data_IF_404950501553
#
_entry.id   IF_404950501553
#
_cell.length_a   1.000
_cell.length_b   1.000
_cell.length_c   1.000
_cell.angle_alpha   90.00
_cell.angle_beta   90.00
_cell.angle_gamma   90.00
#
_symmetry.space_group_name_H-M   'P 1'
#
loop_
_entity.id
_entity.type
_entity.pdbx_description
1 polymer ?
#
# COMPACT_ATOMS: atom_id res chain seq x y z
N UNK A 1 5.66 39.74 1.74
CA UNK A 1 5.32 38.75 2.66
C UNK A 1 4.46 38.00 1.34
N UNK A 2 5.16 36.53 0.72
CA UNK A 2 4.49 36.01 -0.15
C UNK A 2 3.46 35.60 0.40
N UNK A 3 1.92 35.30 -0.60
CA UNK A 3 1.19 34.95 0.20
C UNK A 3 1.12 33.20 -0.62
N UNK A 4 0.31 32.49 0.41
CA UNK A 4 0.47 31.21 0.25
C UNK A 4 0.00 30.86 -1.25
N UNK A 5 -0.62 31.06 -2.26
CA UNK A 5 -0.60 31.23 -3.59
C UNK A 5 0.18 30.94 -4.61
N UNK A 6 1.11 31.84 -4.23
CA UNK A 6 2.61 31.40 -4.82
C UNK A 6 3.22 30.20 -4.71
N UNK A 7 2.89 29.37 -4.55
CA UNK A 7 3.31 27.81 -4.04
C UNK A 7 3.36 27.20 -5.16
N UNK A 8 3.47 26.35 -5.58
CA UNK A 8 3.26 25.34 -6.36
C UNK A 8 3.76 23.72 -5.63
N UNK A 9 3.00 23.00 -6.52
CA UNK A 9 3.42 21.58 -5.65
C UNK A 9 4.93 21.57 -6.49
N UNK A 10 5.43 21.58 -6.99
CA UNK A 10 6.69 21.39 -7.63
C UNK A 10 7.61 22.58 -6.79
N UNK A 11 7.37 23.25 -6.17
CA UNK A 11 8.43 23.76 -5.09
C UNK A 11 8.71 23.16 -3.79
N UNK A 12 7.70 22.46 -3.50
CA UNK A 12 7.76 21.30 -2.53
C UNK A 12 9.32 19.83 -3.07
N UNK A 13 9.12 19.30 -4.36
CA UNK A 13 9.85 18.35 -4.78
C UNK A 13 11.40 18.90 -5.29
N UNK A 14 11.89 18.34 -4.30
CA UNK A 14 13.53 18.62 -4.33
C UNK A 14 14.48 17.69 -4.87
N UNK A 15 13.77 16.91 -5.93
CA UNK A 15 14.24 15.47 -6.46
C UNK A 15 13.67 15.80 -8.55
N UNK A 16 14.39 15.22 -9.12
CA UNK A 16 14.06 15.14 -11.19
C UNK A 16 13.60 13.90 -10.55
N UNK A 17 12.58 13.02 -12.04
CA UNK A 17 12.24 12.14 -11.94
C UNK A 17 13.16 10.86 -11.80
N UNK A 18 14.73 11.20 -12.65
CA UNK A 18 15.90 10.68 -12.42
C UNK A 18 15.76 9.63 -11.23
N UNK A 19 16.35 10.69 -10.82
CA UNK A 19 16.32 10.60 -8.95
C UNK A 19 15.64 9.84 -8.40
N UNK A 20 14.15 10.19 -8.69
CA UNK A 20 13.03 9.20 -8.14
C UNK A 20 12.98 7.79 -8.57
N UNK A 21 13.42 7.49 -9.60
CA UNK A 21 13.53 6.04 -10.64
C UNK A 21 14.94 5.71 -9.89
N UNK A 22 16.10 6.29 -9.69
CA UNK A 22 16.77 5.77 -9.96
C UNK A 22 17.09 4.96 -8.13
N UNK A 23 16.25 5.80 -7.08
CA UNK A 23 15.73 5.27 -5.25
C UNK A 23 15.50 3.98 -5.65
N UNK A 24 14.77 3.87 -6.81
CA UNK A 24 14.03 2.02 -6.32
C UNK A 24 15.25 1.22 -6.93
N UNK A 25 15.96 1.57 -8.22
CA UNK A 25 16.79 0.88 -8.69
C UNK A 25 17.74 0.47 -7.10
N UNK A 26 18.32 1.42 -6.63
CA UNK A 26 19.24 1.12 -5.83
C UNK A 26 18.59 0.41 -4.60
N UNK A 27 17.45 0.65 -3.76
CA UNK A 27 17.15 0.09 -2.73
C UNK A 27 16.72 -1.55 -2.98
N UNK A 28 16.06 -2.28 -4.55
CA UNK A 28 15.99 -3.35 -4.89
C UNK A 28 17.64 -4.02 -4.71
N UNK A 29 18.22 -2.84 -5.20
CA UNK A 29 19.73 -4.30 -5.63
C UNK A 29 20.52 -4.17 -4.05
N UNK A 30 20.06 -3.52 -3.15
CA UNK A 30 20.55 -3.47 -1.85
C UNK A 30 20.08 -4.63 -1.01
N UNK A 31 19.04 -4.76 -1.46
CA UNK A 31 17.74 -5.93 -0.83
C UNK A 31 17.12 -7.24 -1.17
N UNK A 32 18.56 -7.48 -2.13
CA UNK A 32 18.20 -8.87 -3.13
C UNK A 32 18.89 -9.61 -2.26
N UNK A 33 18.32 -10.90 -2.18
CA UNK A 33 17.16 -11.48 -2.92
C UNK A 33 16.36 -11.35 -1.56
N UNK A 34 15.66 -10.34 -1.27
CA UNK A 34 14.33 -10.46 0.12
C UNK A 34 12.98 -10.54 -0.99
N UNK A 35 13.10 -9.95 -2.46
CA UNK A 35 12.03 -9.72 -2.93
C UNK A 35 11.08 -10.72 -3.48
N UNK A 36 11.82 -12.28 -3.87
CA UNK A 36 11.11 -13.51 -3.78
C UNK A 36 10.44 -13.81 -2.67
N UNK A 37 11.34 -13.77 -1.30
CA UNK A 37 10.94 -13.99 -0.06
C UNK A 37 9.49 -14.02 0.20
N UNK A 38 9.61 -12.16 0.21
CA UNK A 38 8.59 -11.52 0.76
C UNK A 38 7.08 -11.62 0.20
N UNK A 39 7.50 -11.97 -1.67
CA UNK A 39 6.81 -12.31 -2.37
C UNK A 39 5.89 -13.83 -2.15
N UNK A 40 6.79 -14.52 -2.00
CA UNK A 40 6.10 -15.53 -1.39
C UNK A 40 5.39 -16.09 -0.64
N UNK A 41 5.88 -15.32 0.85
CA UNK A 41 5.39 -15.13 1.98
C UNK A 41 3.63 -14.46 1.75
N UNK A 42 3.53 -13.31 0.99
CA UNK A 42 2.49 -12.94 0.61
C UNK A 42 1.62 -13.83 -0.39
N UNK A 43 2.08 -14.31 -1.22
CA UNK A 43 1.48 -15.37 -2.03
C UNK A 43 0.67 -16.56 -1.21
N UNK A 44 1.52 -17.58 0.05
CA UNK A 44 1.16 -18.24 0.83
C UNK A 44 0.07 -17.26 1.89
N UNK A 45 -0.06 -15.89 2.16
CA UNK A 45 -1.19 -15.55 2.98
C UNK A 45 -2.23 -15.10 2.11
N UNK A 46 -2.02 -14.77 0.51
CA UNK A 46 -2.91 -14.59 -0.20
C UNK A 46 -3.94 -16.05 -0.61
N UNK A 47 -3.10 -16.96 -1.18
CA UNK A 47 -3.90 -18.38 -0.94
C UNK A 47 -4.98 -19.07 0.18
N UNK A 48 -4.09 -18.60 1.63
CA UNK A 48 -4.89 -18.61 2.94
C UNK A 48 -6.09 -17.93 2.51
N UNK A 49 -6.13 -16.78 2.36
CA UNK A 49 -7.09 -16.06 2.13
C UNK A 49 -8.46 -15.82 1.50
N UNK A 50 -7.97 -16.49 0.60
CA UNK A 50 -8.67 -17.34 -1.06
C UNK A 50 -9.16 -18.47 -0.82
N UNK A 51 -8.96 -19.26 0.11
CA UNK A 51 -9.29 -20.94 0.82
C UNK A 51 -9.94 -20.19 2.02
N UNK A 52 -10.36 -19.29 2.51
CA UNK A 52 -11.22 -18.90 3.86
C UNK A 52 -10.19 -19.77 5.04
N UNK A 53 -9.26 -19.73 5.13
CA UNK A 53 -8.20 -20.43 6.51
C UNK A 53 -9.00 -19.30 7.49
N UNK A 54 -8.90 -20.21 8.47
CA UNK A 54 -9.12 -19.44 9.77
C UNK A 54 -8.32 -18.47 10.49
N UNK A 55 -7.41 -18.89 10.43
CA UNK A 55 -6.10 -17.59 10.80
C UNK A 55 -5.65 -16.60 9.64
N UNK A 56 -6.21 -16.77 8.13
CA UNK A 56 -5.77 -15.91 6.76
C UNK A 56 -6.12 -14.37 7.70
N UNK A 57 -7.11 -14.01 7.81
CA UNK A 57 -7.26 -12.32 8.22
C UNK A 57 -6.29 -11.77 9.04
N UNK A 58 -6.08 -12.41 10.17
CA UNK A 58 -4.61 -12.06 11.07
C UNK A 58 -3.33 -12.43 10.43
N UNK A 59 -2.99 -13.27 9.68
CA UNK A 59 -1.97 -13.53 9.10
C UNK A 59 -1.89 -12.55 8.25
N UNK A 60 -2.97 -11.78 7.23
CA UNK A 60 -3.09 -10.77 6.68
C UNK A 60 -2.80 -9.25 6.75
N UNK A 61 -3.09 -9.11 8.29
CA UNK A 61 -2.77 -7.65 8.87
C UNK A 61 -1.65 -8.26 9.29
N UNK A 62 -1.26 -9.14 10.08
CA UNK A 62 0.75 -8.96 10.76
C UNK A 62 1.46 -8.65 9.49
N UNK A 63 1.18 -9.59 8.16
CA UNK A 63 2.02 -9.20 7.16
C UNK A 63 2.04 -7.73 6.33
N UNK A 64 0.82 -7.19 6.41
CA UNK A 64 0.56 -5.72 5.93
C UNK A 64 1.38 -5.08 6.97
N UNK A 65 1.09 -5.01 8.55
CA UNK A 65 2.20 -4.34 9.36
C UNK A 65 3.24 -4.61 9.42
N UNK A 66 3.65 -5.99 9.29
CA UNK A 66 5.30 -6.22 9.24
C UNK A 66 5.90 -5.39 8.10
N UNK A 67 5.47 -5.46 6.94
CA UNK A 67 5.17 -4.55 5.64
C UNK A 67 5.71 -2.65 5.99
N UNK A 68 4.89 -2.56 6.27
CA UNK A 68 5.30 -0.95 6.85
C UNK A 68 5.67 -1.18 7.46
N UNK A 69 6.17 -1.73 8.48
CA UNK A 69 7.22 -1.61 9.75
C UNK A 69 8.63 -2.00 8.52
N UNK A 70 8.31 -2.20 7.95
CA UNK A 70 9.72 -2.80 6.80
C UNK A 70 10.26 -1.31 5.88
N UNK A 71 9.10 -1.31 5.46
CA UNK A 71 9.12 0.05 4.38
C UNK A 71 9.94 1.60 5.44
N UNK A 72 9.55 1.14 6.50
CA UNK A 72 9.28 2.50 7.77
C UNK A 72 10.99 2.18 7.99
N UNK A 73 11.48 1.35 8.59
CA UNK A 73 12.47 1.52 8.91
C UNK A 73 13.92 1.04 8.26
N UNK A 74 13.21 0.98 6.78
CA UNK A 74 14.68 0.63 5.73
C UNK A 74 14.23 1.55 4.65
N UNK A 75 12.95 2.10 3.91
CA UNK A 75 13.33 2.57 2.50
C UNK A 75 13.27 4.12 2.78
N UNK A 76 12.50 4.32 4.00
CA UNK A 76 12.43 5.87 4.33
C UNK A 76 13.49 6.63 4.99
N UNK A 77 14.37 5.66 5.44
CA UNK A 77 15.55 6.54 6.50
C UNK A 77 16.95 6.47 5.14
N UNK A 78 16.57 4.95 4.48
CA UNK A 78 17.80 4.87 3.82
C UNK A 78 17.33 5.48 2.47
N UNK A 79 16.47 5.76 1.61
CA UNK A 79 16.37 6.19 0.53
C UNK A 79 15.58 7.44 0.46
N UNK A 80 14.58 7.40 0.97
CA UNK A 80 13.60 8.44 0.58
C UNK A 80 14.22 9.92 1.12
N UNK A 81 14.62 9.58 2.49
CA UNK A 81 15.15 10.84 3.43
C UNK A 81 16.25 11.81 2.81
N UNK A 82 16.95 10.89 1.80
CA UNK A 82 18.38 11.40 1.10
C UNK A 82 18.01 12.36 -0.02
N UNK A 83 16.54 12.15 -0.46
CA UNK A 83 15.81 13.16 -1.61
C UNK A 83 14.90 13.75 -1.41
N UNK A 84 14.15 13.61 -0.22
CA UNK A 84 12.86 14.43 0.59
C UNK A 84 13.34 14.79 1.59
N UNK A 85 13.49 15.94 2.56
CA UNK A 85 13.26 15.76 4.09
C UNK A 85 11.80 15.44 4.94
N UNK A 86 11.13 15.43 4.27
CA UNK A 86 9.73 14.35 4.85
C UNK A 86 10.20 12.55 4.96
N UNK A 87 11.40 12.45 4.65
CA UNK A 87 11.41 10.99 4.53
C UNK A 87 11.16 10.77 6.61
N UNK A 88 12.14 11.46 7.06
CA UNK A 88 11.64 10.95 8.46
C UNK A 88 10.63 11.19 8.88
N UNK A 89 9.39 12.08 8.72
CA UNK A 89 8.45 11.91 8.98
C UNK A 89 7.60 10.65 8.35
N UNK A 90 7.84 10.28 7.09
CA UNK A 90 7.25 9.07 6.54
C UNK A 90 7.78 7.69 7.31
N UNK A 91 8.51 7.64 7.64
CA UNK A 91 8.99 6.50 8.30
C UNK A 91 8.59 6.43 9.74
N UNK A 92 8.09 7.43 10.36
CA UNK A 92 7.76 7.76 11.62
C UNK A 92 6.16 6.93 11.53
N UNK A 93 5.17 7.84 10.16
CA UNK A 93 3.47 7.41 9.62
C UNK A 93 4.07 5.76 9.32
N UNK A 94 4.69 5.65 8.78
CA UNK A 94 4.69 4.03 8.57
C UNK A 94 4.69 3.12 9.83
N UNK A 95 5.45 3.21 10.87
CA UNK A 95 5.61 2.79 11.71
C UNK A 95 4.50 2.86 12.58
N UNK A 96 4.18 3.87 12.63
CA UNK A 96 2.30 3.53 12.91
C UNK A 96 1.45 3.14 12.69
N UNK A 97 1.41 3.13 11.42
CA UNK A 97 0.56 1.72 10.48
C UNK A 97 0.71 0.19 10.44
N UNK A 98 2.04 0.21 10.51
CA UNK A 98 2.59 -0.63 10.58
C UNK A 98 2.26 -1.41 12.16
N UNK A 99 2.31 -0.91 13.70
CA UNK A 99 1.92 -1.22 14.56
C UNK A 99 0.28 -1.25 14.84
N UNK A 100 -0.54 -0.02 14.22
CA UNK A 100 -1.89 -0.36 13.61
C UNK A 100 -2.52 -1.58 14.03
N UNK A 101 -1.73 -1.92 12.38
CA UNK A 101 -2.07 -3.40 11.59
C UNK A 101 -2.07 -4.68 12.38
N UNK A 102 -1.00 -4.66 12.73
CA UNK A 102 -0.55 -5.80 13.97
C UNK A 102 -1.66 -5.77 14.95
N UNK A 103 -1.92 -4.71 15.71
CA UNK A 103 -2.22 -4.56 16.95
C UNK A 103 -4.23 -5.17 16.94
N UNK A 104 -4.60 -4.79 15.40
CA UNK A 104 -5.96 -5.02 15.16
C UNK A 104 -5.47 -6.62 14.85
N UNK A 105 -5.13 -7.26 14.25
CA UNK A 105 -5.22 -8.41 14.00
C UNK A 105 -4.78 -9.53 15.29
N UNK A 106 -4.70 -8.80 16.68
CA UNK A 106 -4.47 -9.39 17.90
C UNK A 106 -5.78 -9.36 18.53
N UNK A 107 -6.06 -7.92 18.18
CA UNK A 107 -7.52 -7.39 19.43
C UNK A 107 -8.80 -8.05 18.76
N UNK A 108 -8.69 -8.86 17.51
CA UNK A 108 -10.03 -9.51 16.96
C UNK A 108 -10.84 -8.92 16.77
N UNK A 109 -10.51 -7.25 16.40
CA UNK A 109 -11.64 -6.65 15.66
C UNK A 109 -11.72 -5.97 14.36
N UNK A 110 -11.27 -7.04 13.83
CA UNK A 110 -11.05 -6.87 12.22
C UNK A 110 -11.40 -8.98 12.08
N UNK A 111 -12.44 -9.07 11.12
CA UNK A 111 -12.50 -10.54 11.00
C UNK A 111 -13.11 -10.34 9.08
N UNK A 112 -12.46 -11.05 8.09
CA UNK A 112 -12.20 -11.78 7.19
C UNK A 112 -14.22 -11.55 6.73
N UNK A 113 -14.70 -10.96 5.64
CA UNK A 113 -16.00 -10.85 5.14
C UNK A 113 -16.07 -11.97 4.63
N UNK A 114 -17.69 -12.91 4.96
CA UNK A 114 -17.90 -13.83 4.48
C UNK A 114 -18.27 -13.54 2.62
N UNK A 115 -17.38 -14.37 1.70
CA UNK A 115 -17.22 -14.08 0.51
C UNK A 115 -19.08 -14.14 0.16
N UNK A 116 -19.99 -14.91 0.74
CA UNK A 116 -20.79 -15.13 0.24
C UNK A 116 -22.18 -13.94 0.47
N UNK A 117 -22.09 -13.05 1.75
CA UNK A 117 -22.40 -12.16 1.92
C UNK A 117 -22.35 -11.29 0.84
N UNK A 118 -21.20 -11.07 0.39
CA UNK A 118 -20.83 -9.68 -0.44
C UNK A 118 -19.17 -9.81 -1.41
N UNK A 119 -20.17 -10.49 -2.21
CA UNK A 119 -19.20 -11.20 -3.59
C UNK A 119 -18.71 -10.36 -4.48
N UNK A 120 -18.79 -8.96 -4.61
CA UNK A 120 -18.19 -7.95 -5.48
C UNK A 120 -17.08 -7.53 -4.78
N UNK A 121 -17.83 -7.06 -3.29
CA UNK A 121 -16.48 -6.68 -2.47
C UNK A 121 -15.25 -7.29 -2.37
N UNK A 122 -15.82 -8.93 -2.04
CA UNK A 122 -14.68 -9.74 -1.99
C UNK A 122 -13.91 -10.02 -3.25
N UNK A 123 -14.51 -10.23 -4.37
CA UNK A 123 -13.98 -10.16 -5.80
C UNK A 123 -12.72 -9.50 -5.89
N UNK A 124 -13.30 -7.78 -5.50
CA UNK A 124 -12.30 -6.56 -6.22
C UNK A 124 -11.18 -6.06 -4.95
N UNK A 125 -11.84 -6.63 -3.80
CA UNK A 125 -10.81 -6.88 -2.78
C UNK A 125 -9.64 -7.32 -3.23
N UNK A 126 -9.82 -8.96 -3.37
CA UNK A 126 -9.03 -9.61 -3.77
C UNK A 126 -8.21 -9.28 -5.06
N UNK A 127 -8.24 -9.23 -6.25
CA UNK A 127 -8.32 -8.21 -7.58
C UNK A 127 -7.04 -7.10 -7.17
N UNK A 128 -7.31 -6.38 -6.26
CA UNK A 128 -6.64 -5.04 -5.78
C UNK A 128 -5.53 -5.89 -5.14
N UNK A 129 -5.64 -6.73 -3.94
CA UNK A 129 -4.51 -7.58 -3.61
C UNK A 129 -3.69 -8.22 -4.27
N UNK A 130 -4.23 -8.63 -5.48
CA UNK A 130 -3.34 -9.46 -6.21
C UNK A 130 -2.29 -8.49 -7.03
N UNK A 131 -3.42 -7.37 -7.47
CA UNK A 131 -2.57 -6.34 -8.23
C UNK A 131 -1.75 -5.54 -7.35
N UNK A 132 -1.87 -5.35 -5.98
CA UNK A 132 -0.73 -4.27 -4.99
C UNK A 132 0.64 -5.77 -4.96
N UNK A 133 0.28 -6.85 -4.83
CA UNK A 133 1.65 -7.59 -5.01
C UNK A 133 2.29 -7.46 -6.39
N UNK A 134 1.51 -7.83 -7.56
CA UNK A 134 1.99 -7.95 -8.64
C UNK A 134 2.05 -7.13 -10.07
N UNK A 135 1.10 -5.99 -9.58
CA UNK A 135 1.06 -5.06 -10.66
C UNK A 135 2.11 -4.00 -11.11
N UNK A 136 2.60 -3.67 -10.05
CA UNK A 136 3.45 -2.77 -9.74
C UNK A 136 4.49 -2.93 -10.76
N UNK A 137 5.31 -4.32 -10.31
CA UNK A 137 6.75 -4.86 -11.40
C UNK A 137 6.33 -5.06 -12.68
N UNK A 138 5.01 -5.27 -13.27
CA UNK A 138 4.39 -5.26 -15.22
C UNK A 138 4.33 -3.53 -15.18
N UNK A 139 3.78 -2.79 -14.33
CA UNK A 139 3.62 -1.71 -14.76
C UNK A 139 4.96 -0.53 -14.94
N UNK A 140 5.86 -1.07 -14.31
CA UNK A 140 7.20 -0.37 -14.51
C UNK A 140 7.69 -0.82 -15.90
N UNK A 141 7.49 -2.39 -15.58
CA UNK A 141 8.28 -2.78 -17.47
C UNK A 141 7.38 -1.94 -18.33
N UNK A 142 6.08 -1.80 -18.49
CA UNK A 142 5.56 -1.46 -19.38
C UNK A 142 5.86 0.18 -19.31
N UNK A 143 6.01 1.01 -18.95
CA UNK A 143 6.34 1.81 -19.04
C UNK A 143 7.78 2.71 -19.10
N UNK A 144 8.68 1.54 -18.87
CA UNK A 144 9.84 1.48 -20.03
C UNK A 144 10.88 1.86 -18.78
N UNK A 145 10.41 1.19 -17.23
CA UNK A 145 11.23 1.70 -15.97
C UNK A 145 12.18 0.67 -15.93
N UNK A 146 13.87 0.72 -15.84
CA UNK A 146 14.35 0.14 -15.60
C UNK A 146 13.58 -1.45 -14.75
N UNK A 147 14.03 -3.14 -15.05
CA UNK A 147 13.52 -3.75 -14.73
C UNK A 147 13.52 -3.65 -13.29
N UNK A 148 15.13 -3.37 -13.41
CA UNK A 148 15.74 -3.30 -11.45
C UNK A 148 15.09 -2.81 -10.37
N UNK A 149 14.39 -1.42 -11.23
CA UNK A 149 13.50 -0.34 -10.46
C UNK A 149 12.48 -0.78 -10.01
N UNK A 150 11.86 -2.25 -10.44
CA UNK A 150 10.22 -2.61 -10.32
C UNK A 150 10.08 -2.00 -8.90
N UNK A 151 8.29 -1.75 -8.97
CA UNK A 151 7.97 -1.43 -6.96
C UNK A 151 7.55 -3.21 -6.77
N UNK A 152 8.04 -3.29 -5.90
CA UNK A 152 8.24 -5.01 -4.92
C UNK A 152 7.15 -4.21 -3.77
N UNK A 153 6.00 -5.22 -3.18
CA UNK A 153 5.47 -5.14 -2.07
C UNK A 153 5.91 -5.46 -0.92
N UNK A 154 5.84 -4.95 0.35
CA UNK A 154 6.96 -4.73 1.71
C UNK A 154 8.20 -4.30 1.08
N UNK A 155 8.46 -3.69 -0.49
CA UNK A 155 9.79 -3.03 -0.53
C UNK A 155 9.57 -1.88 -0.47
N UNK A 156 8.54 -1.35 -1.07
CA UNK A 156 7.90 -0.07 -1.71
C UNK A 156 7.05 0.16 -1.28
N UNK A 157 6.75 1.40 -1.10
CA UNK A 157 5.52 2.18 0.01
C UNK A 157 4.30 1.90 -1.26
N UNK A 158 4.30 2.20 -2.48
CA UNK A 158 3.21 2.08 -3.16
C UNK A 158 2.51 0.63 -3.30
N UNK A 159 2.75 -0.20 -3.41
CA UNK A 159 2.42 -1.73 -3.32
C UNK A 159 1.91 -2.22 -2.53
N UNK A 160 2.75 -1.50 -1.17
CA UNK A 160 2.41 -2.09 0.10
C UNK A 160 1.00 -1.40 0.01
N UNK A 161 0.89 -0.21 0.49
CA UNK A 161 -0.80 1.07 0.82
C UNK A 161 -1.57 0.30 -0.25
N UNK A 162 -1.27 -0.27 -1.51
CA UNK A 162 -2.29 -0.35 -2.46
C UNK A 162 -3.04 -2.18 -1.75
N UNK A 163 -2.15 -2.93 -1.41
CA UNK A 163 -2.09 -4.26 -0.87
C UNK A 163 -2.86 -3.86 0.17
N UNK A 164 -2.27 -3.12 1.55
CA UNK A 164 -3.07 -2.81 2.32
C UNK A 164 -4.51 -2.49 2.50
N UNK A 165 -5.01 -1.08 1.49
CA UNK A 165 -6.02 -0.53 1.31
C UNK A 165 -7.23 -2.43 0.59
N UNK A 166 -6.80 -2.87 0.02
CA UNK A 166 -7.15 -4.09 -0.65
C UNK A 166 -7.75 -5.07 0.70
N UNK A 167 -6.35 -5.11 1.54
CA UNK A 167 -6.49 -6.11 2.84
C UNK A 167 -7.93 -5.88 3.42
N UNK A 168 -7.71 -4.35 3.85
CA UNK A 168 -9.04 -3.34 4.62
C UNK A 168 -10.25 -3.76 3.88
N UNK A 169 -10.40 -4.00 2.65
CA UNK A 169 -11.22 -4.40 2.27
C UNK A 169 -11.86 -5.45 1.94
N UNK A 170 -11.07 -6.11 2.45
CA UNK A 170 -11.21 -7.91 2.92
C UNK A 170 -11.42 -8.09 3.95
N UNK A 171 -11.89 -7.23 5.12
CA UNK A 171 -12.19 -7.40 6.35
C UNK A 171 -13.00 -6.44 7.18
N UNK A 172 -13.97 -6.96 7.84
CA UNK A 172 -15.09 -6.53 8.40
C UNK A 172 -14.60 -5.59 9.79
N UNK A 173 -15.75 -4.56 10.50
CA UNK A 173 -15.10 -3.93 11.23
C UNK A 173 -14.80 -2.43 10.94
N UNK A 174 -15.45 -1.29 12.09
CA UNK A 174 -15.18 0.25 11.73
C UNK A 174 -13.68 0.78 11.90
N UNK A 175 -13.02 -0.16 12.77
CA UNK A 175 -11.54 0.19 12.67
C UNK A 175 -10.76 -0.14 11.45
N UNK A 176 -11.45 -0.63 10.12
CA UNK A 176 -10.48 -0.19 8.90
C UNK A 176 -10.67 1.02 8.47
N UNK A 177 -11.50 1.89 8.67
CA UNK A 177 -11.53 2.79 8.17
C UNK A 177 -10.57 3.82 8.80
N UNK A 178 -9.94 3.83 10.13
CA UNK A 178 -8.70 4.79 10.53
C UNK A 178 -7.86 3.81 10.23
N UNK A 179 -7.36 1.96 9.91
CA UNK A 179 -5.99 2.28 9.64
C UNK A 179 -6.67 2.37 7.80
N UNK A 180 -6.87 2.60 7.16
CA UNK A 180 -7.31 3.25 5.87
C UNK A 180 -6.86 4.46 5.41
N UNK A 181 -6.79 5.07 6.41
CA UNK A 181 -6.13 6.96 6.50
C UNK A 181 -4.69 7.09 6.03
N UNK A 182 -4.23 6.35 6.72
CA UNK A 182 -2.33 6.37 6.36
C UNK A 182 -2.17 6.17 4.71
N UNK A 183 -2.41 4.66 4.31
CA UNK A 183 -2.42 4.06 2.60
C UNK A 183 -3.33 5.44 1.98
N UNK A 184 -4.17 5.31 2.50
CA UNK A 184 -5.27 6.64 1.38
C UNK A 184 -4.34 7.63 1.00
N UNK A 185 -3.57 8.24 2.08
CA UNK A 185 -2.55 9.48 2.45
C UNK A 185 -1.81 9.45 1.29
N UNK A 186 -1.24 8.00 1.50
CA UNK A 186 0.01 7.68 0.93
C UNK A 186 -0.37 7.53 -1.05
N UNK A 187 -1.36 7.34 -1.31
CA UNK A 187 -1.75 6.41 -2.53
C UNK A 187 -1.64 7.88 -3.72
N UNK A 188 -2.44 9.10 -2.56
CA UNK A 188 -2.94 10.28 -2.98
C UNK A 188 -1.72 11.14 -2.84
N UNK A 189 -0.61 11.10 -2.35
CA UNK A 189 0.55 11.67 -2.32
C UNK A 189 1.27 11.41 -3.09
N UNK A 190 1.37 9.99 -3.66
CA UNK A 190 1.90 9.14 -5.05
C UNK A 190 1.16 9.91 -5.91
N UNK A 191 0.03 10.10 -6.11
CA UNK A 191 -0.75 10.47 -7.17
C UNK A 191 -0.19 12.02 -7.45
N UNK A 192 0.07 12.64 -6.77
CA UNK A 192 0.36 13.89 -6.41
C UNK A 192 1.96 13.77 -7.09
N UNK A 193 2.36 13.40 -6.98
CA UNK A 193 4.60 13.41 -7.34
C UNK A 193 4.53 12.75 -8.15
N UNK A 194 4.00 11.76 -8.65
CA UNK A 194 3.84 11.03 -10.56
C UNK A 194 3.10 12.52 -11.20
N UNK A 195 2.11 13.43 -10.91
CA UNK A 195 1.70 14.48 -11.42
C UNK A 195 2.85 15.21 -11.73
N UNK A 196 2.91 15.98 -10.81
CA UNK A 196 3.91 17.11 -10.50
C UNK A 196 5.13 16.41 -11.42
N UNK A 197 6.02 15.13 -11.51
CA UNK A 197 6.94 14.89 -12.39
C UNK A 197 6.69 14.40 -13.59
N UNK A 198 5.47 14.82 -13.79
CA UNK A 198 4.86 14.74 -15.44
C UNK A 198 4.57 13.07 -15.96
N UNK A 199 4.84 12.49 -14.65
CA UNK A 199 5.08 10.60 -15.58
C UNK A 199 3.77 9.94 -15.55
N UNK A 200 3.74 9.06 -16.46
CA UNK A 200 2.36 8.50 -16.97
C UNK A 200 1.90 7.68 -15.74
N UNK A 201 2.59 7.54 -15.00
CA UNK A 201 2.47 6.28 -14.19
C UNK A 201 1.17 6.69 -13.17
N UNK A 202 0.83 8.00 -12.88
CA UNK A 202 -0.21 8.97 -12.40
C UNK A 202 -1.30 8.84 -12.73
N UNK A 203 -1.74 7.73 -13.79
CA UNK A 203 -3.05 7.82 -14.22
C UNK A 203 -3.69 6.02 -13.99
N UNK A 204 -2.43 5.39 -12.98
CA UNK A 204 -2.57 4.04 -12.62
C UNK A 204 -2.58 4.15 -10.91
N UNK A 205 -1.42 5.21 -10.43
CA UNK A 205 -2.31 5.72 -9.41
C UNK A 205 -3.71 6.03 -8.61
N UNK A 206 -4.15 7.03 -9.92
CA UNK A 206 -5.35 7.61 -9.49
C UNK A 206 -6.45 6.68 -9.62
N UNK A 207 -6.05 5.57 -10.46
CA UNK A 207 -7.22 4.25 -10.56
C UNK A 207 -7.18 3.47 -9.40
N UNK A 208 -6.28 3.07 -8.85
CA UNK A 208 -5.90 1.96 -8.04
C UNK A 208 -6.21 2.86 -6.60
N UNK A 209 -5.97 4.08 -6.15
CA UNK A 209 -6.61 4.95 -5.53
C UNK A 209 -7.92 5.15 -5.41
N UNK A 210 -9.07 5.40 -6.78
CA UNK A 210 -10.42 5.16 -6.42
C UNK A 210 -10.63 3.93 -6.43
N UNK A 211 -10.54 2.80 -6.79
CA UNK A 211 -10.52 1.52 -6.67
C UNK A 211 -10.65 1.11 -5.28
N UNK A 212 -9.32 1.44 -4.79
CA UNK A 212 -9.47 1.21 -3.35
C UNK A 212 -10.25 1.79 -2.28
N UNK A 213 -10.41 3.29 -2.65
CA UNK A 213 -11.58 3.95 -1.86
C UNK A 213 -12.92 3.58 -1.86
N UNK A 214 -13.22 2.88 -3.21
CA UNK A 214 -14.70 2.42 -3.31
C UNK A 214 -14.75 0.94 -2.81
N UNK A 215 -13.56 0.08 -2.76
CA UNK A 215 -13.45 -1.33 -2.26
C UNK A 215 -13.76 -1.02 -0.42
N UNK A 216 -12.86 0.02 0.15
CA UNK A 216 -13.09 0.22 1.85
C UNK A 216 -14.00 0.55 1.51
N UNK A 217 -14.94 1.50 1.26
CA UNK A 217 -15.71 2.26 1.27
C UNK A 217 -17.54 1.30 1.31
N UNK A 218 -17.32 0.85 0.91
CA UNK A 218 -18.56 -0.37 0.43
C UNK A 218 -19.23 -0.55 1.38
N UNK A 219 -20.44 -0.75 1.35
CA UNK A 219 -21.34 -1.12 2.60
C UNK A 219 -21.08 -2.25 2.96
N UNK A 220 -20.77 -3.13 4.05
CA UNK A 220 -21.06 -4.69 4.30
C UNK A 220 -22.36 -4.68 4.38
N UNK A 221 -22.80 -5.93 4.14
CA UNK A 221 -24.09 -6.34 4.57
C UNK A 221 -24.40 -6.55 6.32
N UNK A 222 -25.32 -5.99 6.86
CA UNK A 222 -25.56 -5.56 8.21
C UNK A 222 -26.20 -6.87 8.30
N UNK A 223 -25.14 -7.61 9.01
CA UNK A 223 -25.79 -9.23 9.95
C UNK A 223 -26.68 -8.88 11.04
N UNK A 224 -27.68 -9.02 10.39
CA UNK A 224 -29.16 -9.49 11.62
C UNK A 224 -28.54 -9.70 12.52
N UNK A 225 -28.09 -8.81 13.69
CA UNK A 225 -28.39 -9.30 14.89
C UNK A 225 -29.39 -9.80 15.38
N UNK A 226 -29.86 -11.39 15.41
CA UNK A 226 -30.53 -12.36 16.03
C UNK A 226 -30.10 -12.12 17.36
N UNK A 227 -30.71 -11.56 18.19
CA UNK A 227 -31.27 -12.02 19.27
C UNK A 227 -32.00 -10.73 19.99
#
# INVERSE_FOLDING_TARGET
MGTWSSYSLSDFLLFSPQVYQRMFVLNNEDLWPLQPVVLGVAALVFMAVARGAPWSGRALLVLLGAAWLAIGGVFFPGRYQAINWLGSSFAAVAGLEGVLLILLAFMGRLRLIDRRENRFVSGLGMVLLAAGLVAYPLLDLATGSPVRGAQVFAITPDPTAIASLAGLALVDGRMRFVAAIIPLLWMSFTALTLWTLGLGEVLAAVAFLAFAVIAVAWPRAVRSTGR
#
